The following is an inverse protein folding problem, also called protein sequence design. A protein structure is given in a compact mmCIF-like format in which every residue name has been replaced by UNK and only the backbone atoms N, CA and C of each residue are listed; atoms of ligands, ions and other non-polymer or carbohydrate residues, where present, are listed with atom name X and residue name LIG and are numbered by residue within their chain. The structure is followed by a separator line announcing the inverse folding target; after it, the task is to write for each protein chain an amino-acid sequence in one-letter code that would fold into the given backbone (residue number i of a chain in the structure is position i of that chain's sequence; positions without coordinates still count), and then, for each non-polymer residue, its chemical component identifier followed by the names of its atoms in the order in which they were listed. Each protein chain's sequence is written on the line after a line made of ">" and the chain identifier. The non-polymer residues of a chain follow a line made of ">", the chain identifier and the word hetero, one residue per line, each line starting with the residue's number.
data_IF_450694742370
#
_entry.id   IF_450694742370
#
_cell.length_a   1.000
_cell.length_b   1.000
_cell.length_c   1.000
_cell.angle_alpha   90.00
_cell.angle_beta   90.00
_cell.angle_gamma   90.00
#
_symmetry.space_group_name_H-M   'P 1'
#
loop_
_entity.id
_entity.type
_entity.pdbx_description
1 polymer ?
#
# COMPACT_ATOMS: atom_id res chain seq x y z
N UNK A 1 15.49 -28.22 16.96
CA UNK A 1 15.04 -26.96 16.76
C UNK A 1 15.07 -27.13 15.22
N UNK A 2 13.91 -27.35 14.54
CA UNK A 2 13.87 -27.43 12.76
C UNK A 2 14.09 -25.64 12.45
N UNK A 3 15.06 -25.62 11.43
CA UNK A 3 15.47 -24.54 10.25
C UNK A 3 13.81 -24.68 9.35
N UNK A 4 13.36 -24.33 9.30
CA UNK A 4 11.90 -24.07 8.03
C UNK A 4 12.43 -23.44 7.41
N UNK A 5 12.47 -23.97 6.26
CA UNK A 5 13.07 -23.66 4.71
C UNK A 5 12.18 -22.12 4.42
N UNK A 6 12.31 -20.58 4.31
CA UNK A 6 11.65 -19.94 4.40
C UNK A 6 12.94 -18.56 4.13
N UNK A 7 12.96 -18.19 5.44
CA UNK A 7 13.72 -16.95 5.66
C UNK A 7 15.49 -17.30 5.28
N UNK A 8 15.91 -16.27 4.35
CA UNK A 8 17.49 -15.93 4.10
C UNK A 8 18.11 -14.95 4.95
N UNK A 9 16.50 -14.56 5.57
CA UNK A 9 17.32 -13.21 6.34
C UNK A 9 17.84 -13.61 7.86
N UNK A 10 18.27 -13.48 8.24
CA UNK A 10 18.66 -13.41 10.06
C UNK A 10 19.50 -14.87 10.12
N UNK A 11 19.87 -15.86 9.09
CA UNK A 11 20.70 -17.13 9.19
C UNK A 11 22.02 -16.73 9.65
N UNK A 12 22.44 -16.77 10.63
CA UNK A 12 24.33 -16.17 10.77
C UNK A 12 24.95 -17.24 10.03
N UNK A 13 25.83 -16.95 9.18
CA UNK A 13 26.91 -17.10 8.54
C UNK A 13 27.91 -18.13 9.22
N UNK A 14 27.42 -19.28 10.21
CA UNK A 14 28.25 -20.10 10.29
C UNK A 14 28.97 -21.17 9.99
N UNK A 15 30.21 -21.45 9.64
CA UNK A 15 30.92 -22.76 9.31
C UNK A 15 30.34 -24.07 9.89
N UNK A 16 28.64 -24.37 9.97
CA UNK A 16 28.22 -25.74 11.08
C UNK A 16 28.15 -26.45 9.87
N UNK A 17 29.32 -27.37 10.29
CA UNK A 17 29.78 -28.70 9.53
C UNK A 17 28.20 -29.30 9.75
N UNK A 18 27.56 -29.89 8.87
CA UNK A 18 26.45 -30.93 9.47
C UNK A 18 26.62 -31.88 9.75
N UNK A 19 26.01 -32.38 10.77
CA UNK A 19 26.52 -33.96 11.19
C UNK A 19 25.60 -34.66 9.91
N UNK A 20 26.09 -36.34 9.49
CA UNK A 20 25.71 -36.80 8.44
C UNK A 20 24.21 -37.13 8.74
N UNK A 21 23.89 -37.26 10.11
CA UNK A 21 22.30 -37.62 10.73
C UNK A 21 21.77 -36.62 10.27
N UNK A 22 21.98 -35.20 10.21
CA UNK A 22 21.26 -33.98 9.50
C UNK A 22 21.66 -33.91 8.23
N UNK A 23 22.15 -34.32 7.41
CA UNK A 23 22.42 -34.62 6.11
C UNK A 23 21.27 -35.15 5.53
N UNK A 24 21.19 -36.60 6.06
CA UNK A 24 20.13 -37.95 5.72
C UNK A 24 19.07 -37.07 6.45
N UNK A 25 18.84 -36.78 7.29
CA UNK A 25 17.29 -36.57 7.60
C UNK A 25 16.87 -35.20 6.85
N UNK A 26 18.33 -34.08 5.90
CA UNK A 26 17.86 -32.68 5.29
C UNK A 26 17.50 -34.02 3.63
N UNK A 27 18.05 -34.83 3.46
CA UNK A 27 17.85 -35.34 2.14
C UNK A 27 16.20 -36.35 1.97
N UNK A 28 15.98 -37.31 3.37
CA UNK A 28 14.73 -37.44 3.31
C UNK A 28 13.66 -36.21 3.45
N UNK A 29 14.04 -35.27 4.18
CA UNK A 29 12.77 -34.06 3.78
C UNK A 29 12.56 -33.41 2.35
N UNK A 30 13.55 -33.53 1.49
CA UNK A 30 13.92 -33.03 0.09
C UNK A 30 12.92 -34.27 -0.90
N UNK A 31 13.55 -35.46 -0.22
CA UNK A 31 13.05 -36.69 -1.46
C UNK A 31 11.16 -36.63 -0.99
N UNK A 32 10.55 -36.83 0.13
CA UNK A 32 9.15 -36.28 -0.11
C UNK A 32 8.59 -34.99 -0.29
N UNK A 33 9.43 -34.04 0.31
CA UNK A 33 9.13 -32.41 -0.76
C UNK A 33 8.76 -33.32 -2.56
N UNK A 34 10.27 -33.31 -3.05
CA UNK A 34 9.68 -33.54 -4.63
C UNK A 34 8.42 -34.47 -4.62
N UNK A 35 8.27 -35.84 -3.80
CA UNK A 35 7.75 -36.68 -4.47
C UNK A 35 6.50 -35.50 -4.26
N UNK A 36 6.05 -35.29 -3.43
CA UNK A 36 4.36 -34.39 -3.46
C UNK A 36 4.19 -33.49 -4.53
N UNK A 37 5.73 -32.84 -4.76
CA UNK A 37 5.67 -31.67 -5.95
C UNK A 37 4.87 -32.51 -6.99
N UNK A 38 5.84 -33.37 -7.43
CA UNK A 38 5.22 -34.73 -8.65
C UNK A 38 4.03 -34.74 -8.87
N UNK A 39 3.48 -35.11 -7.73
CA UNK A 39 2.09 -35.72 -7.73
C UNK A 39 1.28 -34.06 -7.56
N UNK A 40 2.10 -32.81 -7.59
CA UNK A 40 1.07 -32.36 -7.14
C UNK A 40 0.70 -31.21 -9.08
N UNK A 41 2.14 -31.79 -9.52
CA UNK A 41 2.44 -31.47 -11.08
C UNK A 41 1.59 -32.08 -12.29
N UNK A 42 1.75 -33.43 -11.71
CA UNK A 42 0.67 -34.78 -12.65
C UNK A 42 -0.37 -34.34 -12.41
N UNK A 43 -1.54 -34.17 -11.58
CA UNK A 43 -2.58 -34.20 -11.30
C UNK A 43 -3.04 -32.88 -11.73
N UNK A 44 -2.48 -31.86 -11.48
CA UNK A 44 -2.51 -30.84 -12.15
C UNK A 44 -2.64 -30.03 -14.00
N UNK A 45 -1.61 -30.98 -14.20
CA UNK A 45 -1.12 -31.22 -15.67
C UNK A 45 -2.47 -31.94 -16.38
N UNK A 46 -2.98 -33.10 -15.60
CA UNK A 46 -4.18 -33.69 -16.26
C UNK A 46 -5.63 -32.68 -16.20
N UNK A 47 -5.54 -31.53 -15.71
CA UNK A 47 -6.64 -30.51 -15.49
C UNK A 47 -7.67 -30.91 -14.09
N UNK A 48 -7.23 -32.14 -13.64
CA UNK A 48 -7.98 -32.80 -12.60
C UNK A 48 -7.91 -31.84 -11.41
N UNK A 49 -8.88 -30.51 -11.17
CA UNK A 49 -8.50 -29.44 -10.33
C UNK A 49 -9.97 -30.20 -9.60
N UNK A 50 -10.61 -30.58 -9.75
CA UNK A 50 -12.18 -30.54 -8.91
C UNK A 50 -11.77 -31.86 -7.80
N UNK A 51 -10.22 -32.30 -7.53
CA UNK A 51 -10.01 -33.86 -7.29
C UNK A 51 -9.60 -33.05 -5.48
N UNK A 52 -10.30 -34.04 -4.47
CA UNK A 52 -9.59 -33.55 -2.94
C UNK A 52 -8.31 -33.58 -2.75
N UNK A 53 -7.78 -34.69 -3.65
CA UNK A 53 -6.42 -34.87 -3.74
C UNK A 53 -5.37 -33.80 -3.74
N UNK A 54 -5.60 -33.58 -4.77
CA UNK A 54 -4.65 -32.15 -5.38
C UNK A 54 -4.52 -31.03 -4.39
N UNK A 55 -6.12 -30.64 -3.83
CA UNK A 55 -6.22 -29.98 -2.72
C UNK A 55 -5.59 -30.30 -1.28
N UNK A 56 -5.53 -31.54 -0.99
CA UNK A 56 -4.87 -31.74 0.40
C UNK A 56 -3.29 -32.23 0.07
N UNK A 57 -2.72 -32.52 -1.29
CA UNK A 57 -1.23 -31.82 -1.24
C UNK A 57 -0.90 -30.57 -1.21
N UNK A 58 -1.61 -29.17 -2.14
CA UNK A 58 -1.38 -27.92 -2.12
C UNK A 58 -1.44 -27.76 -0.45
N UNK A 59 -2.48 -28.44 0.08
CA UNK A 59 -2.20 -28.05 1.91
C UNK A 59 -1.13 -28.32 2.51
N UNK A 60 -0.26 -29.61 1.98
CA UNK A 60 1.05 -29.85 2.56
C UNK A 60 2.28 -29.36 2.22
N UNK A 61 1.99 -29.35 1.09
CA UNK A 61 3.47 -28.22 0.32
C UNK A 61 3.62 -26.83 0.40
N UNK A 62 1.92 -25.88 0.71
CA UNK A 62 2.30 -24.80 1.35
C UNK A 62 2.28 -24.52 2.66
N UNK A 63 2.66 -25.48 3.66
CA UNK A 63 2.77 -25.73 5.11
C UNK A 63 4.01 -26.28 4.78
N UNK A 64 5.22 -26.13 3.98
CA UNK A 64 6.61 -27.06 3.99
C UNK A 64 7.05 -25.53 2.98
N UNK A 65 6.52 -24.88 2.30
CA UNK A 65 6.99 -23.61 1.42
C UNK A 65 5.91 -22.48 1.15
N UNK A 66 5.23 -21.78 1.83
CA UNK A 66 4.41 -21.15 1.20
C UNK A 66 4.64 -19.66 0.10
N UNK A 67 5.98 -19.84 -0.15
CA UNK A 67 6.59 -18.96 -1.33
C UNK A 67 6.35 -19.54 -2.28
N UNK A 68 6.49 -20.89 -2.91
CA UNK A 68 5.90 -21.31 -4.11
C UNK A 68 4.56 -20.99 -4.73
N UNK A 69 4.19 -19.72 -5.65
CA UNK A 69 3.43 -19.20 -6.15
C UNK A 69 2.33 -20.43 -6.57
N UNK A 70 2.85 -21.50 -7.47
CA UNK A 70 2.47 -22.09 -8.36
C UNK A 70 1.29 -22.85 -7.83
N UNK A 71 1.68 -23.31 -6.57
CA UNK A 71 0.81 -24.09 -5.45
C UNK A 71 -0.26 -23.05 -5.05
N UNK A 72 -0.51 -21.94 -5.05
CA UNK A 72 -1.32 -21.10 -4.66
C UNK A 72 -2.07 -21.07 -6.09
N UNK A 73 -1.88 -21.01 -7.01
CA UNK A 73 -3.05 -20.71 -8.11
C UNK A 73 -3.21 -22.41 -8.75
N UNK A 74 -3.03 -23.50 -8.35
CA UNK A 74 -3.42 -24.72 -8.16
C UNK A 74 -4.27 -24.53 -7.12
N UNK A 75 -4.36 -24.29 -6.03
CA UNK A 75 -5.17 -24.43 -5.01
C UNK A 75 -6.17 -23.28 -5.39
N UNK A 76 -6.16 -22.17 -5.96
CA UNK A 76 -7.09 -21.57 -6.19
C UNK A 76 -8.43 -22.15 -7.28
N UNK A 77 -7.89 -23.16 -8.13
CA UNK A 77 -8.15 -23.75 -9.25
C UNK A 77 -8.81 -24.37 -8.26
N UNK A 78 -8.54 -25.39 -7.26
CA UNK A 78 -9.26 -26.34 -6.42
C UNK A 78 -10.27 -25.82 -5.94
N UNK A 79 -10.58 -24.98 -5.06
CA UNK A 79 -11.85 -24.45 -5.01
C UNK A 79 -12.60 -23.67 -5.96
N UNK A 80 -12.05 -23.14 -7.10
CA UNK A 80 -12.97 -22.53 -8.24
C UNK A 80 -14.04 -23.68 -8.37
N UNK A 81 -13.52 -25.03 -9.26
CA UNK A 81 -13.54 -26.26 -9.96
C UNK A 81 -14.19 -27.06 -8.90
N UNK A 82 -14.41 -27.06 -7.67
CA UNK A 82 -14.83 -27.64 -6.66
C UNK A 82 -15.67 -26.80 -5.72
N UNK A 83 -15.47 -26.40 -4.73
CA UNK A 83 -15.87 -26.12 -3.05
C UNK A 83 -17.04 -25.20 -4.01
N UNK A 84 -16.34 -24.09 -4.78
CA UNK A 84 -17.54 -22.96 -5.46
C UNK A 84 -18.03 -23.20 -6.67
N UNK A 85 -18.11 -24.57 -7.10
CA UNK A 85 -18.33 -24.65 -8.33
C UNK A 85 -20.04 -24.68 -8.42
N UNK A 86 -20.55 -25.15 -6.78
CA UNK A 86 -22.18 -25.84 -6.88
C UNK A 86 -23.13 -24.27 -6.55
N UNK A 87 -22.19 -23.13 -6.35
CA UNK A 87 -23.38 -22.28 -6.45
C UNK A 87 -23.79 -21.51 -7.85
N UNK A 88 -23.18 -22.32 -9.16
CA UNK A 88 -23.31 -20.79 -10.34
C UNK A 88 -24.53 -21.26 -11.23
N UNK A 89 -25.54 -22.37 -10.59
CA UNK A 89 -26.72 -22.75 -11.16
C UNK A 89 -28.20 -21.37 -10.65
N UNK A 90 -27.67 -20.20 -11.18
CA UNK A 90 -28.68 -19.34 -10.20
C UNK A 90 -28.48 -17.89 -10.74
N UNK A 91 -28.19 -17.66 -11.36
CA UNK A 91 -27.64 -16.45 -12.19
C UNK A 91 -28.22 -15.70 -13.81
N UNK A 92 -29.13 -15.80 -14.93
CA UNK A 92 -29.03 -15.69 -16.17
C UNK A 92 -27.48 -14.03 -16.24
N UNK A 93 -27.30 -14.44 -17.29
CA UNK A 93 -26.14 -13.92 -18.17
C UNK A 93 -26.98 -12.40 -18.70
N UNK A 94 -27.34 -11.24 -18.14
CA UNK A 94 -27.61 -10.26 -18.93
C UNK A 94 -26.56 -9.89 -19.68
N UNK A 95 -26.51 -9.62 -20.95
CA UNK A 95 -25.82 -9.56 -22.25
C UNK A 95 -25.54 -7.80 -22.13
N UNK A 96 -23.76 -7.69 -21.13
CA UNK A 96 -23.38 -6.65 -20.59
C UNK A 96 -22.20 -6.03 -22.24
N UNK A 97 -22.48 -4.76 -22.63
CA UNK A 97 -21.83 -4.58 -23.73
C UNK A 97 -20.30 -4.77 -23.80
N UNK A 98 -20.02 -5.49 -24.76
CA UNK A 98 -18.48 -5.20 -25.36
C UNK A 98 -17.49 -3.89 -25.05
N UNK A 99 -16.94 -3.35 -24.05
CA UNK A 99 -15.64 -2.77 -23.85
C UNK A 99 -14.66 -3.15 -23.85
N UNK A 100 -13.66 -3.16 -24.81
CA UNK A 100 -12.32 -3.54 -25.10
C UNK A 100 -11.54 -2.57 -24.04
N UNK A 101 -10.75 -3.27 -22.46
CA UNK A 101 -9.81 -2.27 -21.80
C UNK A 101 -8.62 -3.41 -21.73
N UNK A 102 -7.70 -3.15 -22.15
CA UNK A 102 -6.46 -3.61 -22.69
C UNK A 102 -5.90 -3.66 -20.62
N UNK A 103 -5.19 -4.85 -20.43
CA UNK A 103 -4.78 -5.35 -19.69
C UNK A 103 -3.06 -4.45 -19.37
N UNK A 104 -3.18 -4.08 -17.72
CA UNK A 104 -1.37 -3.70 -18.29
C UNK A 104 -0.80 -5.23 -17.63
N UNK A 105 0.31 -5.33 -18.35
CA UNK A 105 1.20 -6.46 -18.16
C UNK A 105 1.85 -5.27 -17.15
N UNK A 106 1.73 -5.81 -16.09
CA UNK A 106 2.61 -5.20 -14.40
C UNK A 106 3.69 -6.05 -14.22
N UNK A 107 4.64 -6.21 -15.02
CA UNK A 107 5.95 -6.63 -14.56
C UNK A 107 6.32 -5.95 -12.97
N UNK A 108 7.04 -6.19 -12.30
CA UNK A 108 7.59 -5.74 -10.96
C UNK A 108 8.23 -4.28 -11.30
N UNK A 109 8.39 -3.45 -10.92
CA UNK A 109 9.18 -2.46 -11.19
C UNK A 109 10.50 -2.24 -10.02
N UNK A 110 11.31 -2.50 -10.55
CA UNK A 110 12.69 -2.96 -10.05
C UNK A 110 13.08 -1.26 -9.53
N UNK A 111 13.27 -1.22 -8.40
CA UNK A 111 13.94 -0.04 -7.66
C UNK A 111 14.99 0.47 -7.84
N UNK A 112 15.48 1.31 -8.82
CA UNK A 112 16.86 1.99 -8.96
C UNK A 112 16.80 3.00 -8.21
N UNK A 113 18.37 2.84 -7.92
CA UNK A 113 19.05 4.28 -7.45
C UNK A 113 19.76 4.86 -8.46
N UNK A 114 20.17 6.24 -7.90
CA UNK A 114 20.56 7.51 -8.80
C UNK A 114 21.31 6.52 -10.18
N UNK A 115 21.36 7.13 -11.15
CA UNK A 115 22.83 6.96 -12.26
C UNK A 115 23.79 7.87 -12.39
N UNK A 116 25.35 7.67 -13.06
CA UNK A 116 26.03 9.05 -13.64
C UNK A 116 25.96 8.93 -14.87
N UNK A 117 26.81 9.45 -15.49
CA UNK A 117 26.06 10.43 -16.83
C UNK A 117 26.72 9.46 -18.46
N UNK A 118 25.85 10.02 -19.27
CA UNK A 118 26.93 9.87 -20.84
C UNK A 118 27.28 8.99 -21.86
N UNK A 119 27.09 8.70 -22.41
CA UNK A 119 27.77 9.18 -24.13
C UNK A 119 26.86 9.06 -25.12
N UNK A 120 26.77 9.10 -26.17
CA UNK A 120 26.43 9.94 -27.68
C UNK A 120 25.84 9.05 -29.12
N UNK A 121 24.98 9.44 -29.48
CA UNK A 121 24.53 9.08 -30.77
C UNK A 121 23.95 7.65 -31.42
N UNK A 122 23.63 7.65 -32.64
CA UNK A 122 22.27 8.89 -32.92
C UNK A 122 20.86 7.71 -33.73
N UNK A 123 19.86 8.20 -33.59
CA UNK A 123 18.83 7.61 -34.79
C UNK A 123 18.81 6.81 -36.42
N UNK A 124 18.46 6.51 -36.79
CA UNK A 124 16.89 6.29 -37.17
C UNK A 124 16.72 4.86 -37.92
N UNK A 125 15.83 4.57 -38.77
CA UNK A 125 14.43 4.60 -38.72
C UNK A 125 13.10 2.97 -38.77
N UNK A 126 12.38 3.09 -38.16
CA UNK A 126 10.66 2.90 -38.92
C UNK A 126 10.48 1.22 -38.95
N UNK A 127 9.43 0.62 -38.45
CA UNK A 127 9.04 -0.63 -39.55
C UNK A 127 8.08 -0.54 -40.35
N UNK A 128 7.68 -1.17 -41.53
CA UNK A 128 7.25 -1.19 -42.94
C UNK A 128 5.44 -1.77 -42.87
N UNK A 129 4.70 -1.16 -43.12
CA UNK A 129 3.43 -1.93 -43.25
C UNK A 129 2.62 -2.31 -44.50
N UNK A 130 2.31 -3.73 -44.54
CA UNK A 130 1.26 -3.90 -45.40
C UNK A 130 0.37 -5.52 -44.42
N UNK A 131 -0.93 -5.44 -45.67
CA UNK A 131 -1.69 -4.65 -46.92
C UNK A 131 -3.43 -5.32 -46.25
N UNK A 132 -3.85 -4.92 -47.11
CA UNK A 132 -4.96 -4.81 -47.33
C UNK A 132 -5.93 -5.81 -48.45
N UNK A 133 -7.06 -6.74 -48.65
CA UNK A 133 -7.97 -6.77 -49.34
C UNK A 133 -9.28 -7.38 -48.63
N UNK A 134 -10.77 -6.95 -49.02
CA UNK A 134 -11.23 -5.70 -50.10
C UNK A 134 -12.54 -5.98 -50.38
N UNK A 135 -13.41 -5.61 -50.52
CA UNK A 135 -14.42 -4.92 -51.48
C UNK A 135 -15.92 -5.93 -51.74
N UNK A 136 -17.02 -5.45 -51.98
CA UNK A 136 -18.07 -4.36 -52.29
C UNK A 136 -18.43 -4.18 -51.12
N UNK A 137 -19.44 -2.39 -51.09
CA UNK A 137 -20.42 -1.92 -52.27
C UNK A 137 -21.67 -2.31 -52.76
N UNK A 138 -22.58 -1.63 -52.33
CA UNK A 138 -23.41 -0.44 -52.88
C UNK A 138 -24.50 -0.47 -52.60
N UNK A 139 -25.29 1.13 -52.71
CA UNK A 139 -25.39 2.16 -52.49
C UNK A 139 -26.33 2.84 -51.82
N UNK A 140 -26.74 4.71 -51.62
CA UNK A 140 -27.23 5.77 -51.54
C UNK A 140 -28.69 5.15 -50.98
N UNK A 141 -29.26 6.72 -50.29
CA UNK A 141 -30.93 6.86 -50.12
C UNK A 141 -31.20 7.93 -48.69
N UNK A 142 -31.22 9.08 -49.37
CA UNK A 142 -31.60 9.96 -48.46
C UNK A 142 -33.11 10.27 -47.88
N UNK A 143 -33.33 11.29 -46.49
CA UNK A 143 -34.11 11.51 -46.34
C UNK A 143 -35.54 11.43 -45.12
N UNK A 144 -35.52 11.60 -44.53
CA UNK A 144 -37.23 11.98 -43.60
C UNK A 144 -38.45 12.58 -44.13
N UNK A 145 -39.54 11.65 -44.01
CA UNK A 145 -40.42 12.59 -42.23
C UNK A 145 -41.01 11.92 -41.64
N UNK A 146 -41.54 11.96 -40.81
CA UNK A 146 -42.63 11.65 -40.19
C UNK A 146 -43.53 12.20 -40.46
N UNK A 147 -45.56 12.13 -40.01
CA UNK A 147 -45.90 12.05 -38.30
C UNK A 147 -46.90 11.24 -38.35
N UNK A 148 -47.02 11.28 -37.01
CA UNK A 148 -48.67 10.57 -35.99
C UNK A 148 -49.36 9.09 -35.96
N UNK A 149 -49.51 8.19 -35.20
CA UNK A 149 -50.93 8.73 -34.52
C UNK A 149 -50.62 8.28 -33.50
N UNK A 150 -51.67 8.40 -32.25
CA UNK A 150 -51.81 8.21 -30.85
C UNK A 150 -52.46 7.00 -30.23
N UNK A 151 -51.81 6.14 -29.61
CA UNK A 151 -52.48 4.89 -28.32
C UNK A 151 -52.23 5.36 -27.66
N UNK A 152 -53.66 5.57 -26.49
CA UNK A 152 -53.55 5.60 -24.73
C UNK A 152 -54.13 4.48 -24.72
N UNK A 153 -52.87 3.79 -23.33
CA UNK A 153 -53.36 2.66 -22.47
C UNK A 153 -53.17 2.97 -21.25
N UNK A 154 -53.98 2.79 -20.59
CA UNK A 154 -53.73 2.82 -18.38
C UNK A 154 -53.23 1.57 -18.57
N UNK A 155 -52.26 1.87 -17.61
CA UNK A 155 -51.44 0.97 -16.32
C UNK A 155 -52.43 -0.05 -15.20
N UNK A 156 -52.31 -1.19 -15.48
CA UNK A 156 -52.75 -2.41 -14.69
C UNK A 156 -51.62 -2.68 -13.64
N UNK A 157 -52.11 -2.61 -12.07
CA UNK A 157 -50.83 -2.73 -11.06
C UNK A 157 -50.33 -4.44 -11.10
N UNK A 158 -49.17 -4.41 -11.37
CA UNK A 158 -48.90 -6.04 -10.99
C UNK A 158 -48.40 -6.23 -10.00
N UNK A 159 -48.68 -6.91 -9.10
CA UNK A 159 -48.32 -7.95 -8.09
C UNK A 159 -47.33 -8.45 -7.90
N UNK A 160 -46.46 -8.25 -7.28
CA UNK A 160 -44.82 -8.90 -7.13
C UNK A 160 -45.07 -10.16 -6.31
N UNK A 161 -45.07 -11.36 -6.67
CA UNK A 161 -44.91 -12.19 -5.89
C UNK A 161 -43.75 -12.91 -5.11
N UNK A 162 -43.41 -12.93 -4.47
CA UNK A 162 -42.23 -13.86 -3.68
C UNK A 162 -41.69 -14.62 -4.13
N UNK A 163 -40.81 -15.10 -4.09
CA UNK A 163 -39.99 -16.42 -5.01
C UNK A 163 -40.27 -17.59 -4.19
N UNK A 164 -40.44 -18.99 -4.46
CA UNK A 164 -41.25 -19.84 -3.98
C UNK A 164 -40.13 -20.34 -2.82
N UNK A 165 -40.61 -21.28 -1.49
CA UNK A 165 -39.95 -20.94 -0.35
C UNK A 165 -38.34 -22.35 -0.29
N UNK A 166 -38.27 -22.87 -1.69
CA UNK A 166 -37.67 -24.17 -1.78
C UNK A 166 -36.36 -23.59 -2.78
N UNK A 167 -36.88 -22.26 -3.28
CA UNK A 167 -35.63 -21.73 -4.22
C UNK A 167 -34.46 -20.72 -3.08
N UNK A 168 -35.43 -20.31 -1.98
CA UNK A 168 -35.15 -19.84 -0.79
C UNK A 168 -34.03 -20.57 0.06
N UNK A 169 -34.31 -21.78 0.67
CA UNK A 169 -33.83 -22.57 0.94
C UNK A 169 -32.46 -23.26 0.67
N UNK A 170 -32.69 -23.34 -1.04
CA UNK A 170 -31.35 -24.31 -1.75
C UNK A 170 -30.31 -22.69 -1.62
N UNK A 171 -30.96 -21.44 -1.91
CA UNK A 171 -29.90 -20.17 -1.98
C UNK A 171 -28.99 -19.86 -0.47
N UNK A 172 -30.05 -20.14 0.49
CA UNK A 172 -29.65 -19.81 1.77
C UNK A 172 -28.72 -21.21 2.06
N UNK A 173 -28.92 -22.27 1.86
CA UNK A 173 -27.54 -23.58 2.21
C UNK A 173 -26.59 -23.62 1.17
N UNK A 174 -26.29 -22.84 0.03
CA UNK A 174 -25.12 -22.03 -0.56
C UNK A 174 -24.23 -21.13 -0.40
N UNK A 175 -25.15 -20.26 0.22
CA UNK A 175 -24.08 -19.16 0.85
C UNK A 175 -23.63 -19.57 2.17
N UNK A 176 -24.26 -20.45 3.22
CA UNK A 176 -23.54 -21.09 3.82
C UNK A 176 -22.82 -21.98 4.02
N UNK A 177 -22.37 -22.53 2.86
CA UNK A 177 -21.38 -23.63 2.15
C UNK A 177 -20.42 -21.99 1.93
N UNK A 178 -20.52 -21.26 0.77
CA UNK A 178 -19.56 -20.70 0.40
C UNK A 178 -18.48 -20.03 2.16
N UNK A 179 -19.51 -19.06 2.46
CA UNK A 179 -18.99 -18.76 3.94
C UNK A 179 -18.19 -19.83 4.93
N UNK A 180 -18.93 -21.50 5.13
CA UNK A 180 -17.84 -21.84 5.16
C UNK A 180 -16.60 -22.30 4.67
N UNK A 181 -16.16 -21.97 3.19
CA UNK A 181 -15.44 -22.38 2.63
C UNK A 181 -14.04 -21.20 2.88
N UNK A 182 -14.83 -19.75 3.04
CA UNK A 182 -14.21 -18.98 3.14
C UNK A 182 -13.80 -18.71 4.29
N UNK A 183 -14.37 -18.95 5.50
CA UNK A 183 -14.04 -19.06 6.81
C UNK A 183 -12.48 -19.78 7.18
N UNK A 184 -12.89 -21.43 6.15
CA UNK A 184 -11.82 -22.35 6.26
C UNK A 184 -10.44 -22.21 5.80
N UNK A 185 -10.35 -21.01 4.68
CA UNK A 185 -9.30 -21.19 3.75
C UNK A 185 -8.56 -19.56 4.39
N UNK A 186 -9.63 -18.60 5.02
CA UNK A 186 -9.00 -17.60 5.63
C UNK A 186 -8.53 -18.61 6.96
N UNK A 187 -8.91 -19.40 7.84
CA UNK A 187 -7.85 -20.32 8.89
C UNK A 187 -7.09 -20.91 8.36
N UNK A 188 -6.79 -21.06 7.07
CA UNK A 188 -5.44 -21.74 6.99
C UNK A 188 -4.33 -20.92 6.86
N UNK A 189 -4.82 -19.94 6.15
CA UNK A 189 -3.58 -18.93 5.82
C UNK A 189 -3.22 -17.98 7.40
N UNK A 190 -3.64 -18.36 8.75
CA UNK A 190 -3.10 -17.38 9.86
C UNK A 190 -1.99 -18.07 9.89
N UNK A 191 -1.94 -19.81 10.62
CA UNK A 191 -0.48 -19.89 10.76
C UNK A 191 0.52 -20.28 9.99
N UNK A 192 -0.13 -19.69 8.40
CA UNK A 192 1.34 -19.81 7.36
C UNK A 192 1.92 -18.12 7.23
N UNK A 193 0.91 -17.22 7.32
CA UNK A 193 1.06 -15.04 7.93
C UNK A 193 1.99 -15.79 9.31
N UNK A 194 1.90 -16.44 10.39
CA UNK A 194 2.49 -16.26 11.66
C UNK A 194 4.04 -16.80 11.74
N UNK A 195 4.17 -17.81 10.61
CA UNK A 195 5.61 -18.45 10.12
C UNK A 195 6.08 -17.90 9.19
N UNK A 196 5.58 -16.85 8.25
CA UNK A 196 6.21 -16.24 7.27
C UNK A 196 5.28 -14.90 6.61
N UNK A 197 5.94 -14.04 7.75
CA UNK A 197 4.82 -12.52 7.50
C UNK A 197 4.81 -11.72 6.81
N UNK A 198 6.13 -11.82 6.03
CA UNK A 198 6.74 -11.34 4.88
C UNK A 198 6.65 -12.06 3.01
N UNK A 199 5.86 -13.22 3.03
CA UNK A 199 5.52 -13.83 2.30
C UNK A 199 4.54 -13.29 0.95
N UNK A 200 4.63 -12.37 0.24
CA UNK A 200 3.69 -12.00 -0.83
C UNK A 200 2.07 -13.04 -1.01
N UNK A 201 2.77 -13.99 -1.38
CA UNK A 201 1.82 -14.95 -2.12
C UNK A 201 0.11 -15.69 -0.77
N UNK A 202 0.64 -15.54 0.59
CA UNK A 202 -0.18 -15.72 1.31
C UNK A 202 -0.75 -14.50 1.67
N UNK A 203 -0.19 -13.41 1.25
CA UNK A 203 -1.55 -12.24 1.74
C UNK A 203 -2.30 -11.73 0.20
N UNK A 204 -1.74 -12.00 -0.89
CA UNK A 204 -2.36 -12.15 -2.22
C UNK A 204 -3.47 -12.84 -2.04
N UNK A 205 -3.24 -14.38 -1.67
CA UNK A 205 -4.07 -15.19 -1.55
C UNK A 205 -5.45 -15.27 -0.75
N UNK A 206 -4.75 -14.29 0.56
CA UNK A 206 -5.91 -14.27 1.32
C UNK A 206 -7.00 -13.15 0.80
N UNK A 207 -6.47 -12.03 0.04
CA UNK A 207 -7.01 -10.99 -0.31
C UNK A 207 -8.31 -11.77 -1.74
N UNK A 208 -7.27 -12.90 -2.25
CA UNK A 208 -8.29 -13.24 -3.21
C UNK A 208 -9.50 -13.95 -2.37
N UNK A 209 -9.97 -14.71 -1.20
CA UNK A 209 -10.63 -15.51 -0.87
C UNK A 209 -11.38 -14.57 0.18
N UNK A 210 -11.10 -13.06 0.01
CA UNK A 210 -12.05 -12.02 0.52
C UNK A 210 -13.08 -11.43 -1.10
N UNK A 211 -12.34 -11.18 -2.05
CA UNK A 211 -12.95 -11.11 -3.02
C UNK A 211 -14.19 -12.25 -3.57
N UNK A 212 -13.85 -13.52 -2.88
CA UNK A 212 -14.90 -14.58 -3.06
C UNK A 212 -15.74 -14.03 -1.73
N UNK A 213 -16.01 -13.66 -0.64
CA UNK A 213 -16.90 -13.09 -0.10
C UNK A 213 -17.43 -12.19 -0.65
N UNK A 214 -17.25 -11.04 -1.12
CA UNK A 214 -18.12 -9.84 -2.01
C UNK A 214 -18.97 -10.84 -3.19
N UNK A 215 -18.33 -11.53 -3.66
CA UNK A 215 -18.48 -12.38 -4.81
C UNK A 215 -20.07 -12.83 -4.82
N UNK A 216 -19.68 -13.84 -3.65
CA UNK A 216 -20.92 -14.61 -3.35
C UNK A 216 -21.83 -14.65 -2.47
N UNK A 217 -21.30 -13.76 -1.37
CA UNK A 217 -22.38 -13.80 -0.12
C UNK A 217 -23.12 -12.75 0.15
N UNK A 218 -24.30 -12.40 0.58
CA UNK A 218 -24.92 -10.90 0.63
C UNK A 218 -24.02 -10.06 1.50
N UNK A 219 -23.82 -8.62 1.20
CA UNK A 219 -23.23 -7.89 1.37
C UNK A 219 -22.90 -7.56 2.75
N UNK A 220 -23.91 -7.73 3.91
CA UNK A 220 -23.65 -7.72 5.17
C UNK A 220 -22.84 -8.70 5.56
N UNK A 221 -23.23 -10.21 4.89
CA UNK A 221 -22.29 -10.98 5.77
C UNK A 221 -20.73 -11.03 4.85
N UNK A 222 -20.50 -10.61 3.76
CA UNK A 222 -19.12 -10.31 3.33
C UNK A 222 -18.43 -9.23 4.27
N UNK A 223 -19.41 -8.17 4.39
CA UNK A 223 -18.89 -6.79 5.28
C UNK A 223 -18.27 -7.49 6.77
N UNK A 224 -19.27 -8.53 7.41
CA UNK A 224 -18.27 -9.06 8.27
C UNK A 224 -17.10 -9.62 8.69
N UNK A 225 -16.63 -10.74 7.13
CA UNK A 225 -15.66 -11.12 6.91
C UNK A 225 -14.40 -10.37 6.58
N UNK A 226 -14.68 -9.15 6.09
CA UNK A 226 -13.47 -8.26 6.05
C UNK A 226 -13.48 -7.22 7.35
N UNK A 227 -14.37 -6.86 8.09
CA UNK A 227 -14.41 -6.45 9.25
C UNK A 227 -13.25 -7.32 10.23
N UNK A 228 -13.51 -8.73 10.51
CA UNK A 228 -13.01 -9.39 10.89
C UNK A 228 -11.35 -9.28 10.38
N UNK A 229 -10.84 -9.28 9.38
CA UNK A 229 -9.55 -8.72 8.80
C UNK A 229 -8.83 -7.84 9.93
N UNK A 230 -9.59 -6.72 10.40
CA UNK A 230 -9.01 -5.98 10.82
C UNK A 230 -8.03 -6.26 12.31
N UNK A 231 -8.66 -6.91 12.72
CA UNK A 231 -8.39 -8.22 14.14
C UNK A 231 -6.67 -8.79 13.66
N UNK A 232 -7.19 -9.33 12.40
CA UNK A 232 -5.37 -9.65 11.92
C UNK A 232 -4.89 -9.09 12.31
N UNK A 233 -4.95 -7.83 11.34
CA UNK A 233 -3.96 -6.78 11.11
C UNK A 233 -3.47 -6.48 12.29
N UNK A 234 -4.45 -5.82 13.32
CA UNK A 234 -3.90 -5.29 14.29
C UNK A 234 -2.88 -6.46 15.14
N UNK A 235 -3.49 -7.58 15.18
CA UNK A 235 -2.16 -9.01 15.59
C UNK A 235 -0.64 -8.61 14.88
N UNK A 236 -1.11 -9.01 13.42
CA UNK A 236 0.51 -8.84 12.71
C UNK A 236 1.11 -7.73 13.04
N UNK A 237 0.59 -6.32 13.16
CA UNK A 237 1.05 -5.28 13.57
C UNK A 237 1.68 -5.16 14.65
N UNK A 238 0.98 -5.87 15.62
CA UNK A 238 1.46 -6.22 17.40
C UNK A 238 2.31 -6.95 17.27
N UNK A 239 2.85 -7.84 16.23
CA UNK A 239 4.17 -8.70 16.38
C UNK A 239 5.06 -7.91 15.72
N UNK A 240 5.03 -7.61 14.41
CA UNK A 240 6.08 -6.28 13.56
C UNK A 240 5.68 -5.21 12.95
N UNK A 241 5.86 -4.18 14.23
CA UNK A 241 4.84 -2.75 13.96
C UNK A 241 5.39 -2.07 12.55
N UNK A 242 6.75 -2.88 12.02
CA UNK A 242 7.32 -2.06 10.53
C UNK A 242 6.54 -3.27 9.73
N UNK A 243 5.75 -3.83 9.96
CA UNK A 243 5.25 -5.15 8.63
C UNK A 243 5.38 -4.27 7.41
N UNK A 244 5.33 -3.76 6.31
CA UNK A 244 4.93 -3.49 5.54
C UNK A 244 4.11 -3.95 4.75
N UNK A 245 3.42 -5.28 4.00
CA UNK A 245 2.74 -5.81 3.90
C UNK A 245 1.25 -5.90 4.66
N UNK A 246 1.59 -6.09 6.23
CA UNK A 246 0.10 -6.20 6.77
C UNK A 246 -0.40 -4.56 6.91
N UNK A 247 0.54 -3.41 6.82
CA UNK A 247 0.41 -2.01 6.60
C UNK A 247 0.06 -2.13 5.25
N UNK A 248 0.18 -2.47 4.15
CA UNK A 248 -0.35 -2.31 2.73
C UNK A 248 -1.37 -3.31 2.63
N UNK A 249 -1.47 -4.32 3.57
CA UNK A 249 -2.88 -5.58 3.28
C UNK A 249 -4.15 -3.98 4.30
N UNK A 250 -3.96 -3.64 5.49
CA UNK A 250 -4.63 -2.53 6.09
C UNK A 250 -5.71 -1.93 5.32
N UNK A 251 -4.62 -1.05 4.43
CA UNK A 251 -4.91 0.15 3.49
C UNK A 251 -6.14 -0.44 2.82
N UNK A 252 -5.89 -2.02 1.89
CA UNK A 252 -6.71 -2.47 1.10
C UNK A 252 -8.07 -2.96 1.77
N UNK A 253 -7.89 -3.64 3.16
CA UNK A 253 -9.11 -3.91 3.67
C UNK A 253 -10.19 -2.27 3.79
N UNK A 254 -9.53 -1.52 4.29
CA UNK A 254 -10.24 -0.55 4.76
C UNK A 254 -10.43 -0.06 3.36
N UNK A 255 -9.92 0.07 2.44
CA UNK A 255 -10.71 0.34 0.77
C UNK A 255 -11.91 0.09 0.46
N UNK A 256 -11.40 -1.57 0.65
CA UNK A 256 -13.13 -2.08 0.68
C UNK A 256 -14.32 -2.11 1.46
N UNK A 257 -13.76 -2.00 2.76
CA UNK A 257 -14.95 -1.53 3.95
C UNK A 257 -15.49 -0.35 3.47
N UNK A 258 -14.80 0.49 2.91
CA UNK A 258 -15.41 2.18 2.77
C UNK A 258 -16.40 1.58 1.43
N UNK A 259 -16.19 0.76 0.47
CA UNK A 259 -16.70 0.84 -0.53
C UNK A 259 -18.55 0.46 -0.69
N UNK A 260 -18.80 0.55 -1.98
CA UNK A 260 -20.53 1.01 -1.50
C UNK A 260 -20.59 -0.70 -1.85
N UNK A 261 -20.20 -1.55 -2.49
CA UNK A 261 -19.84 -2.98 -2.61
C UNK A 261 -20.51 -3.75 -1.31
N UNK A 262 -19.81 -3.25 -0.04
CA UNK A 262 -20.38 -3.54 1.18
C UNK A 262 -20.54 -3.03 2.24
N UNK A 263 -21.52 -2.11 1.28
CA UNK A 263 -21.67 -0.46 1.87
C UNK A 263 -21.44 -0.13 2.82
N UNK A 264 -20.04 0.30 2.67
CA UNK A 264 -19.02 0.92 3.06
C UNK A 264 -19.74 2.90 3.54
N UNK A 265 -18.89 3.17 4.60
CA UNK A 265 -18.75 4.48 4.92
C UNK A 265 -17.61 5.18 5.12
N UNK A 266 -16.97 6.47 5.33
CA UNK A 266 -15.53 6.23 5.84
C UNK A 266 -15.40 6.00 6.61
N UNK A 267 -14.10 5.59 7.07
CA UNK A 267 -13.21 5.08 8.21
C UNK A 267 -11.92 6.04 8.55
N UNK A 268 -11.79 7.40 7.79
CA UNK A 268 -10.94 7.99 8.34
C UNK A 268 -10.67 8.45 9.16
N UNK A 269 -11.33 8.43 10.43
CA UNK A 269 -11.17 9.10 11.55
C UNK A 269 -11.07 7.71 12.40
N UNK A 270 -11.32 6.65 11.50
CA UNK A 270 -10.86 5.47 13.11
C UNK A 270 -9.44 4.84 12.62
N UNK A 271 -9.20 5.03 11.58
CA UNK A 271 -7.58 4.65 10.94
C UNK A 271 -7.18 5.69 11.37
N UNK A 272 -7.54 7.34 11.90
CA UNK A 272 -6.42 8.22 12.25
C UNK A 272 -6.48 8.05 13.86
N UNK A 273 -7.19 7.67 14.72
CA UNK A 273 -7.26 7.02 16.21
C UNK A 273 -6.14 5.57 15.75
N UNK A 274 -6.38 4.90 15.17
CA UNK A 274 -6.01 3.90 15.13
C UNK A 274 -4.36 3.86 14.84
N UNK A 275 -3.41 5.11 13.68
CA UNK A 275 -2.40 5.61 14.31
C UNK A 275 -2.16 5.99 15.13
N UNK A 276 -2.52 6.73 16.00
CA UNK A 276 -1.90 7.70 17.46
C UNK A 276 -2.20 6.48 18.00
N UNK A 277 -2.97 5.55 18.29
CA UNK A 277 -2.54 4.68 19.12
C UNK A 277 -1.84 3.28 19.02
N UNK A 278 -1.17 3.49 17.46
CA UNK A 278 0.20 2.93 17.00
C UNK A 278 1.53 3.81 17.46
N UNK A 279 1.22 5.07 17.42
CA UNK A 279 2.51 5.95 18.02
C UNK A 279 2.51 5.83 19.32
N UNK A 280 1.57 5.94 19.99
CA UNK A 280 1.82 6.01 21.71
C UNK A 280 2.50 4.87 21.93
N UNK A 281 1.93 3.48 21.04
CA UNK A 281 2.68 2.32 21.78
C UNK A 281 4.25 1.91 21.09
N UNK A 282 4.76 3.07 20.20
CA UNK A 282 5.85 2.94 19.76
C UNK A 282 6.04 4.62 19.03
N UNK A 283 6.97 5.51 19.76
CA UNK A 283 7.23 6.93 18.88
C UNK A 283 8.10 6.38 17.54
N UNK A 284 8.99 5.21 17.76
CA UNK A 284 9.73 4.94 16.21
C UNK A 284 9.07 4.54 15.03
N UNK A 285 7.72 4.17 15.25
CA UNK A 285 6.58 3.72 14.63
C UNK A 285 6.34 4.30 12.76
N UNK A 286 7.81 4.79 12.14
CA UNK A 286 7.63 5.31 11.06
C UNK A 286 6.50 4.78 9.98
N UNK A 287 6.25 3.90 9.94
CA UNK A 287 4.77 3.26 9.46
C UNK A 287 3.29 3.99 9.81
N UNK A 288 3.31 4.16 11.38
CA UNK A 288 2.18 4.95 11.80
C UNK A 288 2.20 6.37 11.32
N UNK A 289 3.30 7.05 11.52
CA UNK A 289 3.38 8.22 11.47
C UNK A 289 3.56 8.74 9.91
N UNK A 290 3.96 7.95 8.92
CA UNK A 290 3.90 7.74 7.56
C UNK A 290 2.24 8.18 7.29
N UNK A 291 1.27 6.62 7.78
CA UNK A 291 -0.05 6.44 7.59
C UNK A 291 -0.74 7.90 8.14
N UNK A 292 -0.17 8.17 8.69
CA UNK A 292 -0.95 9.86 9.77
C UNK A 292 -0.89 10.86 8.56
N UNK A 293 0.44 10.87 8.19
CA UNK A 293 0.07 12.40 7.05
C UNK A 293 -0.42 11.93 5.88
N UNK A 294 -0.97 10.56 5.93
CA UNK A 294 -1.46 10.34 4.18
C UNK A 294 -2.88 10.35 4.79
N UNK A 295 -3.64 10.68 6.00
CA UNK A 295 -4.80 10.29 6.47
C UNK A 295 -5.27 11.84 6.43
N UNK A 296 -4.54 12.89 7.03
CA UNK A 296 -4.80 14.06 7.23
C UNK A 296 -5.72 14.99 6.20
N UNK A 297 -4.87 14.93 5.15
CA UNK A 297 -5.56 15.77 4.17
C UNK A 297 -7.15 15.38 4.01
N UNK A 298 -7.22 14.38 3.96
CA UNK A 298 -8.35 13.36 3.38
C UNK A 298 -9.49 14.03 5.01
N UNK A 299 -8.75 13.57 6.24
CA UNK A 299 -9.43 14.12 7.51
C UNK A 299 -10.02 15.38 7.39
N UNK A 300 -9.16 16.57 7.34
CA UNK A 300 -9.66 17.53 7.32
C UNK A 300 -11.14 18.22 5.89
N UNK A 301 -11.10 17.58 5.42
CA UNK A 301 -12.04 17.40 3.80
C UNK A 301 -13.24 16.81 4.51
N UNK A 302 -13.06 16.13 4.87
CA UNK A 302 -14.58 15.17 5.14
C UNK A 302 -15.23 15.86 6.56
N UNK A 303 -14.17 16.51 7.49
CA UNK A 303 -14.64 17.37 8.52
C UNK A 303 -15.01 18.56 7.88
N UNK A 304 -15.24 18.86 6.97
CA UNK A 304 -15.63 20.31 6.44
C UNK A 304 -14.58 21.47 7.06
N UNK A 305 -13.16 21.10 7.55
CA UNK A 305 -12.91 22.08 8.56
C UNK A 305 -12.16 23.32 7.96
N UNK A 306 -12.56 24.54 8.28
CA UNK A 306 -12.17 25.94 8.40
C UNK A 306 -10.68 26.11 8.36
N UNK A 307 -10.16 27.39 7.88
CA UNK A 307 -8.90 27.64 8.68
C UNK A 307 -9.03 27.82 9.84
N UNK A 308 -9.56 28.18 10.38
CA UNK A 308 -9.64 28.47 12.29
C UNK A 308 -8.99 26.70 12.61
N UNK A 309 -9.82 25.46 12.17
CA UNK A 309 -9.79 24.20 13.17
C UNK A 309 -8.69 23.58 12.27
N UNK A 310 -8.36 24.17 11.19
CA UNK A 310 -6.82 23.53 9.94
C UNK A 310 -5.71 24.23 10.88
N UNK A 311 -5.56 25.33 11.17
CA UNK A 311 -4.62 26.19 11.97
C UNK A 311 -4.54 25.74 13.19
N UNK A 312 -5.51 25.21 14.48
CA UNK A 312 -5.64 24.64 15.61
C UNK A 312 -5.31 23.00 15.30
N UNK A 313 -5.54 22.52 14.57
CA UNK A 313 -4.77 20.99 14.11
C UNK A 313 -3.36 20.90 13.49
N UNK A 314 -3.01 21.86 13.05
CA UNK A 314 -1.68 22.11 12.93
C UNK A 314 -0.72 22.24 13.67
N UNK A 315 -1.30 22.98 14.85
CA UNK A 315 -0.85 23.14 16.10
C UNK A 315 -0.88 22.03 16.72
N UNK A 316 -1.35 21.11 16.51
CA UNK A 316 -1.67 20.02 17.83
C UNK A 316 -0.39 18.87 16.87
N UNK A 317 -0.39 18.89 16.03
CA UNK A 317 0.30 18.09 15.26
C UNK A 317 2.00 18.59 15.65
N UNK A 318 2.12 19.97 15.39
CA UNK A 318 3.78 20.24 15.90
C UNK A 318 3.54 19.68 17.43
N UNK A 319 3.01 20.04 18.11
CA UNK A 319 3.17 19.75 19.43
C UNK A 319 3.40 18.41 19.82
N UNK A 320 2.63 17.75 19.40
CA UNK A 320 2.92 16.18 19.16
C UNK A 320 4.31 15.84 18.80
N UNK A 321 4.68 16.35 17.62
CA UNK A 321 6.22 15.69 17.40
C UNK A 321 7.15 16.66 18.04
N UNK A 322 7.13 17.97 18.64
CA UNK A 322 7.90 18.17 19.71
C UNK A 322 8.02 17.70 20.75
N UNK A 323 7.00 17.47 21.05
CA UNK A 323 7.22 16.17 22.35
C UNK A 323 7.77 14.93 22.54
N UNK A 324 7.69 14.26 21.39
CA UNK A 324 8.67 13.67 20.61
C UNK A 324 9.88 13.63 20.12
N UNK A 325 10.43 14.47 19.71
CA UNK A 325 11.55 15.20 19.46
C UNK A 325 12.49 15.48 20.90
N UNK A 326 11.55 15.84 21.86
CA UNK A 326 12.37 16.35 23.01
C UNK A 326 12.92 15.14 23.96
N UNK A 327 12.28 14.17 23.67
CA UNK A 327 12.53 12.08 24.38
C UNK A 327 13.33 11.34 23.36
N UNK A 328 13.66 11.57 21.65
CA UNK A 328 13.90 10.56 21.22
C UNK A 328 14.73 11.00 20.00
N UNK A 329 15.19 12.60 20.21
CA UNK A 329 15.40 13.43 18.91
C UNK A 329 16.14 12.38 17.74
N UNK A 330 16.78 11.41 18.26
CA UNK A 330 18.03 10.09 17.35
C UNK A 330 17.42 9.54 16.68
N UNK A 331 15.69 9.32 16.52
CA UNK A 331 14.98 8.49 15.74
C UNK A 331 14.39 9.54 14.42
N UNK A 332 14.80 8.96 13.35
CA UNK A 332 14.95 10.05 11.95
C UNK A 332 13.40 9.63 11.35
N UNK A 333 13.02 8.72 11.79
CA UNK A 333 10.99 8.52 11.72
C UNK A 333 10.32 10.05 12.52
N UNK A 334 10.27 11.00 13.27
CA UNK A 334 9.94 11.94 14.03
C UNK A 334 10.69 13.02 12.85
N UNK A 335 11.77 13.28 12.50
CA UNK A 335 12.07 14.15 11.59
C UNK A 335 12.10 13.72 10.31
N UNK A 336 11.30 12.70 9.98
CA UNK A 336 10.40 12.92 8.84
C UNK A 336 8.95 13.30 8.56
N UNK A 337 8.30 12.98 9.76
CA UNK A 337 7.35 13.74 10.23
C UNK A 337 7.21 15.01 10.04
N UNK A 338 8.21 15.65 10.85
CA UNK A 338 8.81 16.93 11.30
C UNK A 338 8.55 17.62 9.84
N UNK A 339 9.52 17.47 8.76
CA UNK A 339 9.73 17.92 7.53
C UNK A 339 8.46 17.79 6.89
N UNK A 340 7.59 16.35 7.15
CA UNK A 340 6.07 16.78 6.22
C UNK A 340 5.76 18.12 7.27
N UNK A 341 5.16 18.44 8.33
CA UNK A 341 4.93 19.22 8.59
C UNK A 341 5.03 20.76 7.60
N UNK A 342 6.76 20.76 8.22
CA UNK A 342 7.34 21.89 8.00
C UNK A 342 7.05 22.22 6.06
N UNK A 343 7.03 21.18 5.55
CA UNK A 343 7.01 21.51 4.27
C UNK A 343 5.03 21.49 3.63
N UNK A 344 4.29 21.81 4.80
CA UNK A 344 3.02 22.43 4.39
C UNK A 344 3.54 24.09 5.00
N UNK A 345 4.39 24.36 5.13
CA UNK A 345 4.32 25.94 5.77
C UNK A 345 5.18 26.33 3.89
N UNK A 346 6.19 25.48 3.74
CA UNK A 346 6.85 26.18 2.44
C UNK A 346 6.78 25.94 0.85
N UNK A 347 6.11 24.34 1.31
CA UNK A 347 5.25 24.16 -0.03
C UNK A 347 4.10 24.32 -0.82
N UNK A 348 3.29 25.48 -0.87
CA UNK A 348 2.02 25.57 -0.91
C UNK A 348 1.86 25.48 -2.46
N UNK A 349 2.57 26.02 -3.32
CA UNK A 349 2.40 25.98 -4.95
C UNK A 349 2.72 24.52 -6.08
N UNK A 350 3.48 23.79 -5.32
CA UNK A 350 4.79 22.90 -5.50
C UNK A 350 3.30 21.18 -5.88
N UNK A 351 2.90 21.22 -7.36
CA UNK A 351 2.69 19.73 -7.30
C UNK A 351 3.85 18.83 -7.48
N UNK A 352 3.73 17.96 -6.50
CA UNK A 352 5.20 16.40 -6.48
C UNK A 352 3.98 15.69 -7.62
N UNK A 353 5.07 15.43 -8.37
CA UNK A 353 4.20 14.38 -9.82
C UNK A 353 4.01 13.10 -8.68
N UNK A 354 4.49 12.88 -8.06
CA UNK A 354 4.49 10.82 -7.17
C UNK A 354 3.59 11.10 -6.29
N UNK A 355 2.97 11.83 -5.67
CA UNK A 355 1.64 12.37 -4.58
C UNK A 355 0.38 13.00 -5.44
N UNK A 356 -0.63 12.26 -5.06
CA UNK A 356 -2.01 13.13 -5.90
C UNK A 356 -2.12 14.37 -4.63
N UNK A 357 -2.52 15.59 -4.95
CA UNK A 357 -2.60 16.77 -4.81
C UNK A 357 -2.79 16.59 -2.93
N UNK A 358 -1.26 17.00 -2.42
CA UNK A 358 -1.29 17.31 -0.87
C UNK A 358 -2.07 18.42 -0.63
N UNK A 359 -3.63 18.65 -0.54
CA UNK A 359 -4.12 19.77 0.06
C UNK A 359 -3.65 19.70 1.76
N UNK A 360 -2.98 21.01 1.55
CA UNK A 360 -1.87 21.02 2.76
C UNK A 360 -3.12 21.03 3.87
N UNK A 361 -2.65 21.00 4.67
CA UNK A 361 -3.24 21.11 6.27
C UNK A 361 -3.94 22.37 6.67
N UNK A 362 -2.89 23.30 5.82
CA UNK A 362 -3.12 24.88 6.47
C UNK A 362 -2.69 25.61 5.37
N UNK A 363 -3.72 25.86 4.15
CA UNK A 363 -3.59 26.54 2.72
C UNK A 363 -4.16 27.79 2.67
N UNK A 364 -4.38 28.60 3.24
CA UNK A 364 -4.64 29.59 3.04
C UNK A 364 -3.61 30.77 4.61
N UNK A 365 -3.05 30.23 5.16
CA UNK A 365 -1.76 30.24 5.93
C UNK A 365 -1.32 31.64 5.27
N UNK A 366 -0.99 32.96 6.02
CA UNK A 366 -0.75 34.22 5.48
C UNK A 366 0.92 34.09 5.39
N UNK A 367 1.25 34.47 4.26
CA UNK A 367 3.09 34.17 4.64
C UNK A 367 3.71 34.84 5.77
N UNK A 368 3.50 36.00 6.25
CA UNK A 368 3.68 36.56 7.60
C UNK A 368 3.87 35.16 9.13
N UNK A 369 2.64 34.55 8.99
CA UNK A 369 2.74 33.49 9.46
C UNK A 369 3.45 32.21 9.66
N UNK A 370 3.78 31.84 7.66
CA UNK A 370 4.42 30.71 7.73
C UNK A 370 5.80 30.84 8.21
N UNK A 371 6.52 32.52 8.13
CA UNK A 371 7.44 32.89 8.47
C UNK A 371 7.81 32.58 9.84
N UNK A 372 6.57 33.39 10.53
CA UNK A 372 6.69 33.11 12.08
C UNK A 372 6.66 31.60 12.42
N UNK A 373 6.01 30.40 12.00
CA UNK A 373 5.85 29.11 12.69
C UNK A 373 7.63 28.80 12.54
N UNK A 374 8.46 28.86 11.19
CA UNK A 374 9.95 28.32 10.90
C UNK A 374 10.86 29.18 11.58
N UNK A 375 10.40 30.19 12.23
CA UNK A 375 11.19 30.47 12.69
C UNK A 375 11.25 30.14 14.09
N UNK A 376 10.01 29.71 15.01
CA UNK A 376 9.85 29.00 16.01
C UNK A 376 10.39 27.57 16.10
N UNK A 377 10.05 26.71 15.08
CA UNK A 377 10.84 25.81 14.44
C UNK A 377 12.17 25.75 14.41
N UNK A 378 13.08 26.86 13.72
CA UNK A 378 14.29 26.92 13.66
C UNK A 378 15.09 27.06 15.56
N UNK A 379 14.30 28.48 16.62
CA UNK A 379 14.24 28.28 17.36
C UNK A 379 14.78 27.22 18.74
N UNK A 380 13.11 26.21 18.32
CA UNK A 380 13.26 25.18 19.00
C UNK A 380 14.38 24.02 18.71
N UNK A 381 14.56 23.69 17.44
CA UNK A 381 15.59 22.49 17.21
C UNK A 381 16.91 23.36 17.33
N UNK A 382 17.34 24.89 17.67
CA UNK A 382 18.91 24.69 17.86
C UNK A 382 18.74 24.78 19.59
N UNK A 383 17.28 25.28 20.32
CA UNK A 383 17.41 24.89 21.79
C UNK A 383 18.01 23.17 21.71
N UNK A 384 17.24 21.87 21.19
CA UNK A 384 17.72 20.49 21.19
C UNK A 384 19.40 20.27 21.60
N UNK A 385 20.15 21.19 20.61
CA UNK A 385 21.34 21.39 20.73
C UNK A 385 22.07 21.44 21.90
N UNK A 386 21.26 21.78 23.06
CA UNK A 386 22.27 22.10 24.45
C UNK A 386 22.30 20.86 25.33
N UNK A 387 21.16 19.14 24.86
CA UNK A 387 21.26 18.08 25.00
C UNK A 387 21.86 17.31 23.55
N UNK A 388 21.90 17.27 22.80
CA UNK A 388 21.93 16.63 21.82
C UNK A 388 22.89 17.08 20.21
N UNK A 389 24.49 17.26 21.10
CA UNK A 389 24.92 17.94 19.71
C UNK A 389 25.80 17.24 18.76
N UNK A 390 25.77 15.71 19.23
CA UNK A 390 25.51 14.52 18.43
C UNK A 390 24.49 14.16 17.29
N UNK A 391 23.77 14.84 17.11
CA UNK A 391 22.32 14.29 15.94
C UNK A 391 22.27 15.33 15.00
N UNK A 392 22.96 14.03 14.40
CA UNK A 392 23.32 14.40 12.99
C UNK A 392 22.13 15.54 12.33
N UNK A 393 20.42 14.76 12.90
CA UNK A 393 19.00 15.46 12.30
C UNK A 393 18.39 16.87 12.27
N UNK A 394 19.07 17.04 13.90
CA UNK A 394 19.06 18.43 14.55
C UNK A 394 19.75 19.33 13.26
N UNK A 395 21.08 18.91 12.84
CA UNK A 395 21.58 20.12 12.21
C UNK A 395 21.13 19.94 10.60
N UNK A 396 20.71 19.10 10.54
CA UNK A 396 20.08 18.55 8.64
C UNK A 396 18.40 19.21 8.67
N UNK A 397 18.06 19.51 9.84
CA UNK A 397 16.45 20.22 10.28
C UNK A 397 17.15 22.11 10.03
N UNK A 398 17.88 22.30 10.89
CA UNK A 398 18.19 23.55 11.14
C UNK A 398 18.73 24.12 9.67
N UNK A 399 19.73 23.25 8.93
CA UNK A 399 20.43 23.76 7.56
C UNK A 399 19.34 23.88 6.64
N UNK A 400 18.86 22.70 6.63
CA UNK A 400 16.88 23.10 5.54
C UNK A 400 16.22 23.97 5.68
N UNK A 401 15.77 24.32 7.37
CA UNK A 401 14.77 24.85 7.46
C UNK A 401 15.29 26.99 7.30
N UNK A 402 16.40 27.06 7.80
CA UNK A 402 16.95 28.69 7.15
C UNK A 402 16.90 28.61 5.67
N UNK A 403 17.54 27.91 5.03
CA UNK A 403 17.10 28.43 3.69
C UNK A 403 15.71 28.34 3.42
N UNK A 404 14.67 27.28 3.64
CA UNK A 404 13.63 27.50 3.58
C UNK A 404 13.18 29.04 4.05
N UNK A 405 13.58 29.35 5.42
CA UNK A 405 13.16 30.88 5.70
C UNK A 405 13.23 31.95 4.96
N UNK A 406 14.55 31.62 3.97
CA UNK A 406 15.11 33.19 3.55
C UNK A 406 14.22 32.47 1.73
N UNK A 407 14.22 31.69 1.22
CA UNK A 407 13.54 31.77 0.26
C UNK A 407 11.93 32.21 0.24
N UNK A 408 11.18 31.56 1.45
CA UNK A 408 9.82 32.41 1.36
C UNK A 408 9.85 33.84 1.83
N UNK A 409 11.08 34.42 2.51
CA UNK A 409 11.44 35.68 2.61
C UNK A 409 12.21 36.27 1.42
N UNK A 410 12.23 35.90 0.04
CA UNK A 410 12.40 35.87 -1.17
C UNK A 410 13.53 36.59 -1.20
N UNK A 411 14.76 36.63 -0.16
CA UNK A 411 16.34 36.97 -0.18
C UNK A 411 17.46 35.89 -0.35
N UNK A 412 18.35 36.15 -0.19
CA UNK A 412 20.06 35.08 -0.01
C UNK A 412 19.97 35.20 1.74
N UNK A 413 20.41 34.17 1.83
CA UNK A 413 20.95 34.11 3.74
C UNK A 413 22.21 35.50 3.81
N UNK A 414 21.99 36.01 4.79
CA UNK A 414 22.70 37.15 5.57
C UNK A 414 24.28 36.60 5.97
N UNK A 415 24.97 37.76 5.87
CA UNK A 415 26.78 37.09 6.51
C UNK A 415 26.31 36.46 7.65
N UNK A 416 25.37 36.54 8.40
CA UNK A 416 25.39 35.91 10.17
C UNK A 416 24.50 34.35 9.77
N UNK A 417 23.82 34.13 9.01
CA UNK A 417 23.05 33.29 8.24
C UNK A 417 24.07 32.03 8.06
N UNK A 418 24.85 32.75 6.83
CA UNK A 418 26.02 32.32 5.91
C UNK A 418 27.01 31.64 7.18
N UNK A 419 27.22 32.11 7.96
CA UNK A 419 27.67 31.58 9.37
C UNK A 419 27.49 30.72 10.20
N UNK A 420 26.15 30.60 10.51
CA UNK A 420 25.30 29.71 11.32
C UNK A 420 25.35 28.39 9.87
N UNK A 421 24.59 28.81 9.04
CA UNK A 421 24.91 27.19 7.68
C UNK A 421 26.18 26.77 7.69
N UNK A 422 27.42 27.91 7.15
CA UNK A 422 28.60 27.06 7.28
C UNK A 422 29.05 25.83 8.50
N UNK A 423 28.79 26.84 9.75
CA UNK A 423 28.87 26.22 11.51
C UNK A 423 28.28 24.67 10.84
N UNK A 424 26.81 24.32 11.02
CA UNK A 424 26.20 23.02 10.65
C UNK A 424 26.21 22.59 9.83
N UNK A 425 26.85 22.57 8.94
CA UNK A 425 26.94 22.28 7.50
C UNK A 425 28.68 21.23 8.00
N UNK A 426 29.19 22.25 8.84
CA UNK A 426 30.54 21.47 9.16
C UNK A 426 30.35 20.24 10.22
N UNK A 427 29.74 20.36 11.18
CA UNK A 427 29.05 19.42 12.37
C UNK A 427 28.45 18.17 10.84
N UNK A 428 27.71 18.54 10.19
CA UNK A 428 27.03 17.68 9.04
C UNK A 428 28.38 17.01 8.42
N UNK A 429 29.08 17.20 8.25
CA UNK A 429 30.32 16.49 7.72
C UNK A 429 31.29 15.75 8.87
N UNK A 430 30.85 16.26 9.97
CA UNK A 430 31.56 15.39 11.06
C UNK A 430 30.64 14.12 11.17
N UNK A 431 29.48 14.37 11.53
CA UNK A 431 28.54 13.11 11.99
C UNK A 431 28.20 12.17 11.00
N UNK A 432 28.26 12.99 9.11
CA UNK A 432 27.83 11.62 8.46
C UNK A 432 28.76 11.66 7.05
N UNK A 433 30.05 11.32 7.50
CA UNK A 433 30.88 11.61 6.92
C UNK A 433 30.93 10.05 5.31
N UNK A 434 29.82 9.04 5.20
CA UNK A 434 29.55 8.69 4.75
C UNK A 434 28.50 9.12 3.67
N UNK A 435 27.80 10.46 3.66
CA UNK A 435 27.16 11.63 2.68
C UNK A 435 28.32 12.99 2.57
N UNK A 436 29.44 12.92 3.06
CA UNK A 436 30.49 13.66 2.64
C UNK A 436 29.91 14.61 1.43
N UNK A 437 29.99 13.60 0.45
CA UNK A 437 29.37 14.26 -1.12
C UNK A 437 28.53 14.84 -1.34
N UNK A 438 27.38 14.77 -0.59
CA UNK A 438 26.08 15.47 -0.19
C UNK A 438 26.26 16.38 -0.11
N UNK A 439 27.06 16.57 1.11
CA UNK A 439 27.33 18.46 2.25
C UNK A 439 28.40 19.01 1.26
N UNK A 440 28.81 18.12 0.60
CA UNK A 440 30.19 19.01 -0.87
C UNK A 440 29.35 19.65 -1.18
N UNK A 441 28.38 18.93 -2.14
CA UNK A 441 27.57 19.41 -2.99
C UNK A 441 26.83 20.62 -2.92
N UNK A 442 25.72 20.27 -1.57
CA UNK A 442 25.06 21.57 -0.67
C UNK A 442 26.10 22.40 -0.91
N UNK A 443 27.35 22.68 0.00
CA UNK A 443 28.18 23.42 -0.10
C UNK A 443 28.38 25.00 -1.14
N UNK A 444 28.64 24.11 -2.21
CA UNK A 444 28.69 25.01 -3.24
C UNK A 444 26.82 25.35 -4.23
N UNK A 445 26.35 24.77 -3.85
CA UNK A 445 24.78 25.13 -4.37
C UNK A 445 24.35 26.67 -3.39
N UNK A 446 24.71 26.57 -1.82
CA UNK A 446 24.57 27.84 -1.08
C UNK A 446 25.79 28.79 -1.26
N UNK A 447 26.50 27.93 -1.78
CA UNK A 447 27.94 29.84 -2.65
C UNK A 447 28.23 29.29 -0.62
N UNK A 448 28.44 28.78 0.40
CA UNK A 448 29.35 28.96 1.45
C UNK A 448 30.75 28.28 0.95
N UNK A 449 31.11 28.07 0.06
CA UNK A 449 32.39 27.78 -0.49
C UNK A 449 33.43 28.93 -0.13
N UNK A 450 34.43 28.58 0.34
CA UNK A 450 35.94 29.78 0.45
C UNK A 450 36.07 29.39 -0.85
N UNK A 451 36.55 30.74 -1.21
CA UNK A 451 37.30 31.20 -2.37
C UNK A 451 38.81 30.73 -2.11
N UNK A 452 39.33 28.72 -2.10
CA UNK A 452 40.86 28.73 -1.69
C UNK A 452 41.06 28.95 -3.69
#
# INVERSE_FOLDING_TARGET
>A
MADHGGSQHGIARTSRVRTEEQRQRDLGRIAKYRELEDQARALASRGEHSTPELFQITTKLLRLNPEYYTLWNARRRCLISGSFSNSSAGSSRSKGSSTTSATPNTAPSSAKCLSPSSDTTPRDPGPPTAGKSGTTADDAGDEAPNPTENHEATPTPAETKAPPAEVTQTAEAAEAQDLSVIKSELAFTIPLLLESPKCYWIWSYRLWILEQAIARLPAAQARKVWEEELGLVSMMLGRDRRNFHAWGYRRHVVDQLENTALHGSSMVETEFAYTDSMIKTDLSNFSAWHRRSRLIPRLLEERGADAQTRREFFNQELELIHNALNVGPEDQSLWYYHQFLVLNLVSPNQPNPTTPSQALIVPDLPLADRIGYLTSEINLIDELLEDYDDVKSIYEALFEYRLYQTQLEGRQPDEREKEELARWLGKLKQLDPMRSGRWADLEKEVGLGVYM
#
